data_IF_861759100639
#
_entry.id   IF_861759100639
#
_cell.length_a   1.000
_cell.length_b   1.000
_cell.length_c   1.000
_cell.angle_alpha   90.00
_cell.angle_beta   90.00
_cell.angle_gamma   90.00
#
_symmetry.space_group_name_H-M   'P 1'
#
loop_
_entity.id
_entity.type
_entity.pdbx_description
1 polymer ?
#
# COMPACT_ATOMS: atom_id res chain seq x y z
N UNK A 1 -13.78 -12.08 13.34
CA UNK A 1 -13.78 -10.96 12.45
C UNK A 1 -12.92 -10.22 12.60
N UNK A 2 -11.42 -9.59 11.93
CA UNK A 2 -10.79 -8.47 12.13
C UNK A 2 -10.92 -8.04 10.81
N UNK A 3 -10.85 -6.29 11.71
CA UNK A 3 -10.81 -5.16 10.19
C UNK A 3 -9.88 -4.87 10.03
N UNK A 4 -10.13 -4.93 8.28
CA UNK A 4 -8.80 -4.71 7.35
C UNK A 4 -8.82 -3.85 6.58
N UNK A 5 -8.09 -2.66 7.23
CA UNK A 5 -7.75 -1.03 6.42
C UNK A 5 -6.92 -1.35 5.33
N UNK A 6 -7.57 -0.92 4.16
CA UNK A 6 -7.91 -0.69 2.67
C UNK A 6 -8.22 0.35 1.92
N UNK A 7 -7.24 0.99 1.28
CA UNK A 7 -7.80 2.41 0.46
C UNK A 7 -8.87 1.73 -0.51
N UNK A 8 -9.08 3.16 -0.98
CA UNK A 8 -10.43 3.14 -1.47
C UNK A 8 -10.21 2.09 -3.02
N UNK A 9 -9.19 2.64 -3.34
CA UNK A 9 -8.64 1.74 -4.95
C UNK A 9 -8.55 0.41 -4.55
N UNK A 10 -8.01 -0.31 -3.06
CA UNK A 10 -7.89 -1.72 -3.09
C UNK A 10 -9.78 -1.98 -3.25
N UNK A 11 -10.28 -1.28 -2.27
CA UNK A 11 -11.95 -1.87 -2.09
C UNK A 11 -12.59 -2.11 -3.82
N UNK A 12 -12.02 -0.95 -4.51
CA UNK A 12 -12.86 -0.91 -5.90
C UNK A 12 -12.09 -2.01 -6.54
N UNK A 13 -11.21 -2.47 -6.65
CA UNK A 13 -10.01 -4.12 -6.87
C UNK A 13 -10.92 -4.71 -6.54
N UNK A 14 -11.55 -4.95 -5.40
CA UNK A 14 -12.20 -6.31 -5.08
C UNK A 14 -13.70 -6.48 -5.84
N UNK A 15 -14.23 -5.42 -5.60
CA UNK A 15 -15.68 -5.04 -6.51
C UNK A 15 -15.71 -5.84 -7.73
N UNK A 16 -14.56 -5.19 -8.39
CA UNK A 16 -14.47 -5.68 -10.08
C UNK A 16 -14.03 -7.07 -10.30
N UNK A 17 -13.43 -7.73 -8.52
CA UNK A 17 -12.22 -9.16 -9.21
C UNK A 17 -13.82 -10.28 -9.04
N UNK A 18 -14.70 -9.40 -7.96
CA UNK A 18 -15.94 -10.11 -7.42
C UNK A 18 -17.00 -10.13 -8.82
N UNK A 19 -16.83 -9.22 -9.49
CA UNK A 19 -17.78 -9.20 -10.71
C UNK A 19 -17.15 -9.88 -11.89
N UNK A 20 -16.01 -10.23 -11.81
CA UNK A 20 -15.60 -10.98 -13.16
C UNK A 20 -15.30 -12.51 -12.85
N UNK A 21 -15.29 -12.48 -11.19
CA UNK A 21 -15.48 -14.16 -10.80
C UNK A 21 -16.97 -14.68 -10.66
N UNK A 22 -17.58 -13.86 -10.96
CA UNK A 22 -19.10 -13.74 -10.74
C UNK A 22 -19.49 -14.15 -12.45
N UNK A 23 -18.67 -14.39 -13.38
CA UNK A 23 -18.89 -13.98 -14.60
C UNK A 23 -19.58 -12.81 -15.25
N UNK A 24 -19.85 -11.75 -14.60
CA UNK A 24 -20.90 -10.77 -15.17
C UNK A 24 -19.93 -9.46 -15.38
N UNK A 25 -18.50 -9.55 -15.42
CA UNK A 25 -17.69 -8.86 -16.24
C UNK A 25 -16.14 -9.52 -16.75
N UNK A 26 -15.87 -8.84 -17.85
CA UNK A 26 -15.19 -9.73 -18.23
C UNK A 26 -13.69 -8.97 -17.93
N UNK A 27 -12.55 -9.84 -17.75
CA UNK A 27 -11.23 -9.05 -17.55
C UNK A 27 -11.02 -8.37 -18.45
N UNK A 28 -10.92 -8.08 -19.50
CA UNK A 28 -10.60 -6.94 -20.31
C UNK A 28 -11.21 -5.31 -19.83
N UNK A 29 -12.64 -5.57 -19.95
CA UNK A 29 -13.52 -4.66 -19.28
C UNK A 29 -13.11 -4.21 -18.08
N UNK A 30 -12.71 -5.18 -16.74
CA UNK A 30 -12.24 -4.84 -15.74
C UNK A 30 -10.66 -4.24 -15.51
N UNK A 31 -10.26 -4.62 -16.16
CA UNK A 31 -9.02 -4.12 -16.71
C UNK A 31 -9.29 -2.90 -17.16
N UNK A 32 -9.79 -2.53 -18.17
CA UNK A 32 -9.91 -0.79 -18.03
C UNK A 32 -10.28 -0.21 -17.06
N UNK A 33 -11.57 -1.01 -16.45
CA UNK A 33 -12.21 0.46 -15.42
C UNK A 33 -11.16 0.53 -14.33
N UNK A 34 -10.61 -0.22 -13.88
CA UNK A 34 -9.55 -0.01 -13.10
C UNK A 34 -7.87 0.64 -13.25
N UNK A 35 -7.94 1.01 -14.99
CA UNK A 35 -6.54 1.07 -15.75
C UNK A 35 -5.67 0.19 -15.23
N UNK A 36 -5.68 -1.25 -15.35
CA UNK A 36 -4.34 -1.89 -15.01
C UNK A 36 -4.28 -3.38 -16.15
N UNK A 37 -3.27 -3.10 -16.50
CA UNK A 37 -3.36 -4.78 -17.85
C UNK A 37 -3.53 -5.69 -17.37
N UNK A 38 -4.26 -6.63 -18.90
CA UNK A 38 -5.14 -7.69 -18.45
C UNK A 38 -3.71 -9.02 -17.57
N UNK A 39 -2.33 -8.63 -17.60
CA UNK A 39 -1.41 -10.10 -16.80
C UNK A 39 -1.88 -9.52 -15.07
N UNK A 40 -1.75 -8.26 -14.85
CA UNK A 40 -2.05 -7.41 -13.41
C UNK A 40 -3.06 -7.94 -12.96
N UNK A 41 -4.72 -8.00 -13.80
CA UNK A 41 -5.87 -8.54 -13.41
C UNK A 41 -5.76 -9.84 -13.32
N UNK A 42 -5.21 -10.38 -14.30
CA UNK A 42 -5.07 -11.88 -13.61
C UNK A 42 -4.21 -12.34 -12.85
N UNK A 43 -3.11 -11.87 -11.84
CA UNK A 43 -2.35 -12.11 -11.06
C UNK A 43 -3.39 -11.84 -9.73
N UNK A 44 -3.91 -10.50 -9.93
CA UNK A 44 -5.06 -10.19 -9.05
C UNK A 44 -6.16 -11.23 -8.37
N UNK A 45 -6.85 -11.81 -9.41
CA UNK A 45 -7.88 -13.15 -9.38
C UNK A 45 -7.23 -14.07 -9.30
N UNK A 46 -5.99 -14.69 -9.33
CA UNK A 46 -5.15 -15.56 -8.63
C UNK A 46 -5.23 -15.41 -7.42
N UNK A 47 -4.88 -14.47 -6.93
CA UNK A 47 -4.68 -13.99 -5.26
C UNK A 47 -5.87 -13.97 -4.56
N UNK A 48 -7.01 -13.46 -5.29
CA UNK A 48 -7.98 -13.11 -4.80
C UNK A 48 -8.80 -14.84 -4.47
N UNK A 49 -8.65 -15.49 -5.46
CA UNK A 49 -9.70 -16.61 -5.78
C UNK A 49 -8.90 -17.70 -4.34
N UNK A 50 -7.25 -17.97 -3.70
CA UNK A 50 -6.71 -18.23 -3.12
C UNK A 50 -7.05 -17.50 -1.75
N UNK A 51 -6.85 -16.38 -1.20
CA UNK A 51 -7.06 -16.33 0.12
C UNK A 51 -8.11 -14.83 0.15
N UNK A 52 -8.73 -14.84 -0.72
CA UNK A 52 -10.52 -13.61 -0.66
C UNK A 52 -9.50 -11.93 -0.50
N UNK A 53 -10.34 -11.58 -0.57
CA UNK A 53 -10.69 -9.68 -0.18
C UNK A 53 -9.45 -9.31 0.29
N UNK A 54 -9.01 -9.72 1.74
CA UNK A 54 -8.00 -9.80 2.70
C UNK A 54 -6.60 -8.92 1.60
N UNK A 55 -6.53 -10.19 0.76
CA UNK A 55 -4.86 -10.81 -0.11
C UNK A 55 -4.76 -9.37 -1.10
N UNK A 56 -5.93 -8.71 -1.17
CA UNK A 56 -5.77 -7.24 -2.53
C UNK A 56 -5.37 -6.24 -1.63
N UNK A 57 -5.00 -6.07 -0.15
CA UNK A 57 -4.92 -5.36 0.64
C UNK A 57 -2.99 -4.98 0.26
N UNK A 58 -2.64 -3.84 0.02
CA UNK A 58 -0.47 -3.37 0.10
C UNK A 58 -0.08 -4.79 0.90
N UNK A 59 0.74 -5.26 0.68
CA UNK A 59 1.58 -6.55 1.54
C UNK A 59 2.35 -5.33 2.56
N UNK A 60 3.05 -4.29 1.95
CA UNK A 60 3.88 -3.69 3.08
C UNK A 60 3.28 -3.02 3.76
N UNK A 61 2.00 -3.38 4.17
CA UNK A 61 0.97 -1.83 5.16
C UNK A 61 1.34 -3.06 6.46
N UNK A 62 1.97 -1.99 7.70
CA UNK A 62 2.27 -2.42 8.61
C UNK A 62 4.10 -2.93 8.87
N UNK A 63 4.08 -2.89 7.47
CA UNK A 63 5.89 -3.31 7.63
C UNK A 63 7.21 -2.26 7.42
N UNK A 64 8.04 -2.16 8.00
CA UNK A 64 8.91 -1.58 8.32
C UNK A 64 9.21 -1.25 6.55
N UNK A 65 9.95 -0.40 6.09
CA UNK A 65 11.00 -0.15 4.79
C UNK A 65 12.29 -0.77 5.71
N UNK A 66 12.49 -1.13 4.40
CA UNK A 66 13.69 -2.13 4.42
C UNK A 66 15.09 -0.71 4.75
N UNK A 67 14.66 0.30 4.81
CA UNK A 67 15.83 1.50 4.84
C UNK A 67 15.73 2.34 5.87
N UNK A 68 14.95 1.65 6.82
CA UNK A 68 14.37 2.01 7.94
C UNK A 68 15.65 2.53 8.29
N UNK A 69 15.79 3.47 9.22
CA UNK A 69 16.65 4.48 9.89
C UNK A 69 16.46 3.61 11.08
N UNK A 70 17.53 3.36 12.57
CA UNK A 70 17.60 2.78 13.47
C UNK A 70 16.87 3.89 13.94
N UNK A 71 16.14 3.48 15.11
CA UNK A 71 15.55 4.40 16.04
C UNK A 71 16.50 4.97 16.58
N UNK A 72 17.63 4.42 17.44
CA UNK A 72 19.00 5.34 18.28
C UNK A 72 19.72 6.10 17.39
N UNK A 73 20.01 5.63 15.81
CA UNK A 73 20.42 6.50 15.28
C UNK A 73 19.80 7.98 14.68
N UNK A 74 18.10 7.47 14.52
CA UNK A 74 17.29 8.81 14.59
C UNK A 74 17.19 9.99 15.84
N UNK A 75 16.98 9.20 16.80
CA UNK A 75 17.00 9.94 17.92
C UNK A 75 17.97 10.82 18.21
N UNK A 76 19.66 10.03 18.28
CA UNK A 76 21.19 10.83 18.33
C UNK A 76 21.26 12.50 17.55
N UNK A 77 20.58 11.86 15.71
CA UNK A 77 20.74 12.97 15.12
C UNK A 77 19.18 13.73 15.60
N UNK A 78 18.27 14.00 15.84
CA UNK A 78 17.67 15.10 16.24
C UNK A 78 18.12 15.84 17.78
N UNK A 79 18.69 15.19 18.89
CA UNK A 79 19.86 15.55 19.54
C UNK A 79 20.82 16.78 19.06
N UNK A 80 21.39 15.98 18.34
CA UNK A 80 22.37 16.93 17.74
C UNK A 80 21.80 18.29 17.06
N UNK A 81 20.44 17.98 16.22
CA UNK A 81 19.86 19.18 15.87
C UNK A 81 19.61 19.60 17.02
N UNK A 82 18.82 19.71 18.09
CA UNK A 82 18.11 20.51 19.02
C UNK A 82 19.20 21.37 19.92
N UNK A 83 20.34 20.35 19.96
CA UNK A 83 21.94 21.02 21.00
C UNK A 83 22.66 21.76 20.36
N UNK A 84 22.68 21.73 18.99
CA UNK A 84 24.38 22.45 17.66
C UNK A 84 23.83 23.23 17.01
N UNK A 85 22.30 23.22 16.68
CA UNK A 85 21.33 24.33 15.91
C UNK A 85 19.89 24.96 16.00
N UNK A 86 20.02 25.37 17.06
CA UNK A 86 18.76 25.01 17.85
C UNK A 86 17.74 26.77 17.12
N UNK A 87 18.32 27.50 15.94
CA UNK A 87 17.60 28.11 15.21
C UNK A 87 17.41 27.31 13.58
N UNK A 88 17.54 26.37 13.64
CA UNK A 88 17.94 25.64 12.02
C UNK A 88 16.14 24.56 12.45
N UNK A 89 15.25 25.16 12.14
CA UNK A 89 14.29 25.05 11.99
C UNK A 89 13.59 23.47 11.51
N UNK A 90 12.62 22.89 11.47
CA UNK A 90 12.36 21.20 11.31
C UNK A 90 12.23 21.14 9.16
N UNK A 91 11.85 22.48 8.94
CA UNK A 91 12.09 22.68 7.19
C UNK A 91 13.02 22.67 6.75
N UNK A 92 14.54 23.17 7.20
CA UNK A 92 15.72 23.49 6.77
C UNK A 92 16.30 22.08 7.76
N UNK A 93 16.47 21.46 8.54
CA UNK A 93 16.80 20.02 9.00
C UNK A 93 15.87 19.01 8.13
N UNK A 94 15.00 18.88 7.38
CA UNK A 94 14.30 18.07 6.41
C UNK A 94 14.68 18.38 4.87
N UNK A 95 15.16 18.61 4.40
CA UNK A 95 15.89 19.22 3.18
C UNK A 95 17.01 17.74 2.54
#
# INVERSE_FOLDING_TARGET
MGWVMMSELEMRRIEVLAQIDDGRLSVEAGANNIALSKRQMFRLLKRYRADGASAIRHKSRGRAPNNRIHPAKRDYALNVIKESYADFGPTLAAE
#
